data_IF_764363478198
#
_entry.id   IF_764363478198
#
_cell.length_a   1.000
_cell.length_b   1.000
_cell.length_c   1.000
_cell.angle_alpha   90.00
_cell.angle_beta   90.00
_cell.angle_gamma   90.00
#
_symmetry.space_group_name_H-M   'P 1'
#
loop_
_entity.id
_entity.type
_entity.pdbx_description
1 polymer ?
#
# COMPACT_ATOMS: atom_id res chain seq x y z
N UNK A 1 35.56 21.66 39.88
CA UNK A 1 36.55 21.67 38.59
C UNK A 1 37.82 21.15 38.06
N UNK A 2 37.22 19.95 37.36
CA UNK A 2 38.47 19.05 36.80
C UNK A 2 39.18 19.66 35.81
N UNK A 3 40.50 20.81 36.14
CA UNK A 3 41.08 21.24 35.17
C UNK A 3 41.71 20.01 34.52
N UNK A 4 41.21 19.05 33.61
CA UNK A 4 42.09 18.12 32.38
C UNK A 4 43.27 19.45 31.87
N UNK A 5 44.11 19.15 32.23
CA UNK A 5 45.14 19.48 31.12
C UNK A 5 45.81 18.32 30.12
N UNK A 6 45.05 18.17 29.50
CA UNK A 6 45.36 17.77 28.32
C UNK A 6 46.23 17.97 27.42
N UNK A 7 47.42 17.24 27.11
CA UNK A 7 48.47 17.55 26.05
C UNK A 7 48.01 18.14 24.74
N UNK A 8 48.77 19.30 24.19
CA UNK A 8 47.96 19.78 22.86
C UNK A 8 48.08 18.34 21.61
N UNK A 9 48.58 17.17 21.76
CA UNK A 9 48.83 16.14 21.16
C UNK A 9 47.37 15.17 21.39
N UNK A 10 46.81 15.36 22.45
CA UNK A 10 45.77 14.83 23.23
C UNK A 10 44.48 15.47 22.68
N UNK A 11 44.44 16.88 22.50
CA UNK A 11 43.41 17.39 21.89
C UNK A 11 43.27 17.40 20.94
N UNK A 12 44.44 17.44 19.49
CA UNK A 12 44.28 17.06 18.38
C UNK A 12 43.72 15.11 18.26
N UNK A 13 44.23 14.80 18.78
CA UNK A 13 43.91 13.13 18.84
C UNK A 13 42.30 13.33 19.37
N UNK A 14 41.99 13.85 20.11
CA UNK A 14 40.46 14.18 20.41
C UNK A 14 39.80 14.26 19.86
N UNK A 15 39.89 15.42 19.20
CA UNK A 15 39.55 16.46 18.15
C UNK A 15 39.16 15.62 16.90
N UNK A 16 40.02 14.50 16.44
CA UNK A 16 40.18 13.70 15.02
C UNK A 16 38.79 13.05 15.31
N UNK A 17 39.18 12.44 16.71
CA UNK A 17 37.77 11.01 17.14
C UNK A 17 36.73 11.41 16.98
N UNK A 18 36.07 12.91 17.45
CA UNK A 18 34.93 13.49 17.53
C UNK A 18 34.72 13.73 16.49
N UNK A 19 34.94 14.20 15.39
CA UNK A 19 34.86 14.60 14.14
C UNK A 19 34.45 13.24 13.39
N UNK A 20 35.22 12.57 13.29
CA UNK A 20 35.18 10.72 12.84
C UNK A 20 33.92 10.53 12.79
N UNK A 21 33.75 10.22 14.21
CA UNK A 21 32.18 9.91 14.83
C UNK A 21 30.99 10.74 14.92
N UNK A 22 31.00 12.18 14.43
CA UNK A 22 30.50 13.02 14.31
C UNK A 22 29.78 12.96 12.66
N UNK A 23 31.16 12.91 11.56
CA UNK A 23 30.93 12.47 10.27
C UNK A 23 30.02 11.00 9.94
N UNK A 24 30.17 10.12 10.74
CA UNK A 24 29.77 8.54 11.02
C UNK A 24 28.45 8.76 11.05
N UNK A 25 27.90 9.61 12.55
CA UNK A 25 26.74 9.56 12.41
C UNK A 25 25.81 10.30 11.58
N UNK A 26 26.41 11.68 11.34
CA UNK A 26 25.49 12.47 9.85
C UNK A 26 25.03 11.11 8.89
N UNK A 27 25.93 10.63 8.21
CA UNK A 27 26.18 9.45 7.19
C UNK A 27 24.77 8.41 7.80
N UNK A 28 25.16 7.72 8.56
CA UNK A 28 24.60 6.96 9.07
C UNK A 28 22.80 7.16 9.12
N UNK A 29 22.74 8.75 9.40
CA UNK A 29 21.44 9.78 9.46
C UNK A 29 20.87 9.53 8.26
N UNK A 30 21.66 9.92 7.73
CA UNK A 30 21.05 10.47 5.86
C UNK A 30 21.03 9.00 5.27
N UNK A 31 21.75 8.24 5.18
CA UNK A 31 21.27 6.87 4.80
C UNK A 31 19.69 5.88 5.29
N UNK A 32 19.59 6.16 6.45
CA UNK A 32 18.27 6.14 7.12
C UNK A 32 17.34 6.30 6.31
N UNK A 33 17.54 8.27 6.38
CA UNK A 33 16.34 8.66 5.82
C UNK A 33 16.29 8.43 4.56
N UNK A 34 17.02 8.13 3.74
CA UNK A 34 17.11 7.68 2.43
C UNK A 34 16.49 6.50 1.79
N UNK A 35 16.75 5.82 3.25
CA UNK A 35 16.27 4.18 2.60
C UNK A 35 14.51 4.33 3.11
N UNK A 36 14.48 5.10 4.03
CA UNK A 36 12.96 5.08 4.66
C UNK A 36 12.44 5.69 3.54
N UNK A 37 12.62 6.83 2.97
CA UNK A 37 11.90 7.44 1.33
C UNK A 37 11.64 6.60 0.56
N UNK A 38 12.82 5.76 0.12
CA UNK A 38 12.89 4.88 -0.93
C UNK A 38 11.81 3.30 -0.82
N UNK A 39 11.72 3.66 0.44
CA UNK A 39 10.57 2.17 0.94
C UNK A 39 9.09 2.73 0.46
N UNK A 40 8.80 3.88 0.50
CA UNK A 40 7.54 4.15 0.91
C UNK A 40 7.12 4.12 -0.54
N UNK A 41 7.81 4.86 -1.90
CA UNK A 41 7.92 5.42 -2.84
C UNK A 41 7.58 3.79 -3.70
N UNK A 42 8.53 2.34 -3.05
CA UNK A 42 8.33 1.32 -3.91
C UNK A 42 7.44 0.75 -3.63
N UNK A 43 7.04 0.95 -1.91
CA UNK A 43 5.72 0.57 -1.87
C UNK A 43 4.05 1.21 -2.79
N UNK A 44 4.29 2.30 -2.94
CA UNK A 44 3.50 3.14 -3.57
C UNK A 44 3.42 2.59 -5.08
N UNK A 45 4.55 2.60 -5.45
CA UNK A 45 4.64 2.01 -7.17
C UNK A 45 4.08 0.70 -7.31
N UNK A 46 4.57 -0.13 -6.41
CA UNK A 46 3.88 -1.87 -6.23
C UNK A 46 2.16 -1.63 -6.00
N UNK A 47 1.75 -1.03 -5.19
CA UNK A 47 0.04 -0.64 -5.67
C UNK A 47 -0.25 -0.48 -6.55
N UNK A 48 0.21 0.85 -7.36
CA UNK A 48 -0.25 1.19 -8.39
C UNK A 48 -0.23 0.38 -9.97
N UNK A 49 1.17 -0.68 -9.91
CA UNK A 49 0.98 -1.44 -10.42
C UNK A 49 -0.08 -3.00 -10.36
N UNK A 50 -0.14 -3.15 -9.03
CA UNK A 50 -1.21 -3.95 -8.57
C UNK A 50 -2.80 -3.68 -8.73
N UNK A 51 -3.01 -2.36 -8.76
CA UNK A 51 -4.22 -1.37 -9.37
C UNK A 51 -4.78 -1.85 -10.58
N UNK A 52 -3.76 -1.09 -11.40
CA UNK A 52 -3.41 -1.26 -12.95
C UNK A 52 -3.73 -2.39 -13.56
N UNK A 53 -3.17 -3.91 -12.59
CA UNK A 53 -3.41 -4.75 -13.12
C UNK A 53 -4.91 -5.81 -12.85
N UNK A 54 -5.30 -4.83 -11.83
CA UNK A 54 -6.75 -5.61 -11.54
C UNK A 54 -7.64 -4.95 -12.62
N UNK A 55 -7.21 -3.63 -12.75
CA UNK A 55 -8.52 -3.27 -13.44
C UNK A 55 -8.14 -3.83 -15.11
N UNK A 56 -7.48 -3.84 -15.14
CA UNK A 56 -7.45 -4.68 -16.42
C UNK A 56 -8.04 -5.83 -17.02
N UNK A 57 -7.40 -6.94 -15.68
CA UNK A 57 -8.59 -7.87 -15.71
C UNK A 57 -10.05 -7.82 -15.60
N UNK A 58 -10.37 -6.71 -14.67
CA UNK A 58 -11.53 -6.67 -14.47
C UNK A 58 -12.35 -5.87 -16.13
N UNK A 59 -11.91 -5.12 -16.44
CA UNK A 59 -11.98 -4.59 -18.22
C UNK A 59 -12.00 -6.29 -19.35
N UNK A 60 -11.52 -7.25 -19.51
CA UNK A 60 -11.55 -8.35 -19.88
C UNK A 60 -13.24 -8.74 -19.24
N UNK A 61 -13.26 -9.05 -17.91
CA UNK A 61 -14.45 -9.45 -17.77
C UNK A 61 -15.92 -9.09 -18.49
N UNK A 62 -15.74 -7.56 -17.81
CA UNK A 62 -16.58 -7.02 -18.83
C UNK A 62 -16.34 -7.25 -20.02
N UNK A 63 -16.04 -6.87 -21.00
CA UNK A 63 -15.87 -7.23 -22.40
C UNK A 63 -16.40 -8.76 -22.57
N UNK A 64 -15.81 -9.45 -22.34
CA UNK A 64 -16.77 -11.01 -22.35
C UNK A 64 -17.90 -11.16 -21.36
N UNK A 65 -18.79 -10.36 -20.75
CA UNK A 65 -19.94 -10.20 -20.16
C UNK A 65 -20.91 -10.12 -21.17
N UNK A 66 -21.82 -10.94 -21.40
CA UNK A 66 -23.11 -10.71 -22.33
C UNK A 66 -24.23 -9.52 -21.53
N UNK A 67 -23.96 -9.28 -20.16
CA UNK A 67 -24.69 -8.65 -19.27
C UNK A 67 -24.73 -7.06 -19.42
N UNK A 68 -25.93 -6.19 -19.27
CA UNK A 68 -25.34 -5.05 -19.54
C UNK A 68 -25.05 -4.34 -18.27
N UNK A 69 -23.72 -3.15 -18.74
CA UNK A 69 -22.74 -2.57 -17.70
C UNK A 69 -23.95 -1.59 -17.20
N UNK A 70 -24.23 -2.06 -16.12
CA UNK A 70 -25.24 -0.97 -14.96
C UNK A 70 -24.61 -1.44 -13.56
N UNK A 71 -25.28 -0.95 -12.86
CA UNK A 71 -24.91 -1.04 -10.80
C UNK A 71 -25.83 -2.27 -10.91
N UNK A 72 -26.57 -2.50 -11.05
CA UNK A 72 -27.65 -4.12 -11.09
C UNK A 72 -26.61 -4.96 -11.55
N UNK A 73 -26.09 -5.16 -12.47
CA UNK A 73 -25.16 -6.03 -12.84
C UNK A 73 -24.19 -6.27 -12.87
N UNK A 74 -23.42 -5.88 -11.63
CA UNK A 74 -22.04 -5.49 -11.05
C UNK A 74 -21.62 -6.76 -10.61
N UNK A 75 -22.26 -7.17 -9.29
CA UNK A 75 -22.45 -8.32 -8.73
C UNK A 75 -22.42 -9.56 -9.70
N UNK A 76 -23.17 -9.70 -10.49
CA UNK A 76 -23.77 -10.97 -11.40
C UNK A 76 -21.97 -11.00 -12.62
N UNK A 77 -21.83 -9.91 -13.60
CA UNK A 77 -20.79 -9.39 -13.88
C UNK A 77 -19.99 -10.22 -13.40
N UNK A 78 -19.31 -9.91 -12.47
CA UNK A 78 -17.98 -11.01 -11.91
C UNK A 78 -18.26 -11.74 -10.74
N UNK A 79 -19.04 -12.27 -10.50
CA UNK A 79 -19.31 -12.99 -9.51
C UNK A 79 -18.48 -14.49 -9.50
N UNK A 80 -18.28 -14.94 -11.00
CA UNK A 80 -17.41 -15.96 -11.23
C UNK A 80 -16.00 -15.77 -11.69
N UNK A 81 -15.50 -14.57 -11.59
CA UNK A 81 -14.46 -13.88 -12.43
C UNK A 81 -13.15 -13.49 -11.36
N UNK A 82 -14.30 -12.84 -9.90
CA UNK A 82 -13.27 -12.26 -8.66
C UNK A 82 -12.54 -13.12 -8.13
N UNK A 83 -12.86 -14.46 -7.54
CA UNK A 83 -11.77 -14.90 -7.19
C UNK A 83 -10.80 -15.54 -8.06
N UNK A 84 -10.76 -15.71 -8.83
CA UNK A 84 -9.87 -16.39 -9.91
C UNK A 84 -8.80 -15.42 -10.46
N UNK A 85 -9.41 -13.67 -10.06
CA UNK A 85 -8.60 -12.52 -10.92
C UNK A 85 -7.45 -12.79 -9.32
N UNK A 86 -8.22 -12.43 -8.45
CA UNK A 86 -7.77 -12.35 -7.22
C UNK A 86 -6.50 -13.51 -6.59
N UNK A 87 -6.77 -14.98 -6.96
CA UNK A 87 -6.04 -16.14 -6.98
C UNK A 87 -4.68 -15.61 -7.93
N UNK A 88 -5.19 -15.30 -9.06
CA UNK A 88 -3.68 -15.49 -9.94
C UNK A 88 -2.77 -14.40 -9.55
N UNK A 89 -3.33 -13.18 -9.39
CA UNK A 89 -3.10 -11.99 -8.80
C UNK A 89 -2.44 -11.87 -7.43
N UNK A 90 -2.52 -12.58 -6.50
CA UNK A 90 -2.40 -13.07 -5.25
C UNK A 90 -2.27 -11.42 -4.42
N UNK A 91 -3.80 -11.01 -4.59
CA UNK A 91 -4.19 -9.71 -4.36
C UNK A 91 -5.66 -9.62 -3.50
N UNK A 92 -6.17 -9.70 -2.29
CA UNK A 92 -7.33 -9.52 -1.79
C UNK A 92 -8.14 -8.16 -2.42
N UNK A 93 -9.15 -7.72 -3.26
CA UNK A 93 -9.88 -6.83 -3.12
C UNK A 93 -11.29 -7.11 -2.64
N UNK A 94 -12.00 -5.52 -2.81
CA UNK A 94 -13.47 -5.50 -2.66
C UNK A 94 -13.88 -4.48 -3.93
N UNK A 95 -15.38 -4.24 -3.89
CA UNK A 95 -15.75 -3.89 -5.30
C UNK A 95 -17.35 -2.79 -4.47
N UNK A 96 -17.06 -2.02 -4.40
CA UNK A 96 -18.46 -0.79 -3.50
C UNK A 96 -19.50 0.11 -5.00
N UNK A 97 -20.26 0.32 -4.84
CA UNK A 97 -21.25 0.96 -5.61
C UNK A 97 -20.50 2.82 -5.59
N UNK A 98 -21.46 3.02 -6.52
CA UNK A 98 -20.80 4.48 -6.59
C UNK A 98 -21.05 5.41 -5.21
N UNK A 99 -22.31 4.80 -4.84
CA UNK A 99 -22.66 5.71 -3.46
C UNK A 99 -22.08 4.79 -2.49
N UNK A 100 -20.80 3.93 -1.92
CA UNK A 100 -20.06 3.93 -1.10
C UNK A 100 -20.87 2.55 -0.59
N UNK A 101 -22.05 1.55 -1.19
CA UNK A 101 -22.36 0.28 -0.24
C UNK A 101 -21.29 -0.37 -0.95
N UNK A 102 -21.14 -1.75 0.07
CA UNK A 102 -20.55 -2.74 -0.72
C UNK A 102 -21.25 -3.62 -1.27
N UNK A 103 -20.47 -4.08 -2.39
CA UNK A 103 -21.40 -4.82 -3.38
C UNK A 103 -20.59 -6.65 -3.28
N UNK A 104 -19.44 -6.68 -3.34
CA UNK A 104 -18.72 -7.89 -2.96
C UNK A 104 -17.52 -7.76 -2.63
N UNK A 105 -16.94 -9.09 -2.37
CA UNK A 105 -14.96 -9.20 -2.11
C UNK A 105 -14.65 -10.55 -2.75
N UNK A 106 -13.50 -10.43 -3.86
CA UNK A 106 -12.79 -11.41 -4.42
C UNK A 106 -12.36 -12.33 -3.20
N UNK A 107 -12.31 -12.47 -2.21
CA UNK A 107 -11.56 -13.71 -1.39
C UNK A 107 -11.71 -13.14 0.30
N UNK A 108 -13.16 -13.48 0.86
CA UNK A 108 -13.92 -13.42 1.96
C UNK A 108 -12.76 -13.77 3.00
N UNK A 109 -11.80 -14.87 2.78
CA UNK A 109 -10.92 -15.41 4.10
C UNK A 109 -9.43 -14.88 3.74
N UNK A 110 -9.25 -13.87 2.84
CA UNK A 110 -7.61 -13.95 2.59
C UNK A 110 -7.81 -12.20 2.91
N UNK A 111 -6.92 -12.65 3.98
CA UNK A 111 -6.40 -10.59 4.17
C UNK A 111 -7.19 -10.36 6.04
N UNK A 112 -5.76 -9.74 6.93
CA UNK A 112 -6.48 -9.48 8.51
C UNK A 112 -7.68 -8.82 8.82
N UNK A 113 -7.73 -7.95 7.43
CA UNK A 113 -9.29 -7.16 7.67
C UNK A 113 -10.28 -6.37 6.70
N UNK A 114 -11.68 -7.26 7.13
CA UNK A 114 -12.82 -7.42 6.76
C UNK A 114 -12.91 -6.06 5.89
N UNK A 115 -13.88 -6.34 4.59
CA UNK A 115 -14.59 -4.78 4.19
C UNK A 115 -15.25 -4.47 4.77
N UNK A 116 -14.99 -3.02 4.69
CA UNK A 116 -16.11 -2.25 5.61
C UNK A 116 -17.49 -2.46 4.71
N UNK A 117 -18.96 -2.17 5.36
CA UNK A 117 -20.51 -2.17 4.40
C UNK A 117 -20.38 -1.77 3.91
N UNK A 118 -19.74 0.06 3.95
CA UNK A 118 -19.85 1.15 3.73
C UNK A 118 -18.31 1.90 3.84
N UNK A 119 -18.15 2.93 2.45
CA UNK A 119 -16.98 3.79 2.18
C UNK A 119 -17.73 5.03 3.13
N UNK A 120 -16.70 5.94 3.98
CA UNK A 120 -16.51 7.34 4.50
C UNK A 120 -16.95 8.09 3.11
N UNK A 121 -17.82 9.24 3.75
CA UNK A 121 -17.84 10.54 3.00
C UNK A 121 -16.33 10.93 2.44
N UNK A 122 -15.90 10.88 3.27
CA UNK A 122 -14.48 11.57 3.33
C UNK A 122 -13.77 10.63 1.70
N UNK A 123 -13.75 9.65 2.08
CA UNK A 123 -13.45 8.52 0.82
C UNK A 123 -14.13 8.78 -0.60
N UNK A 124 -15.31 8.69 -0.18
CA UNK A 124 -16.09 9.41 -2.07
C UNK A 124 -16.12 10.84 -2.07
N UNK A 125 -15.65 11.47 -1.30
CA UNK A 125 -15.17 13.25 -1.67
C UNK A 125 -14.37 13.16 -2.30
N UNK A 126 -13.27 12.36 -1.65
CA UNK A 126 -11.88 12.76 -2.31
C UNK A 126 -11.81 11.71 -3.50
N UNK A 127 -12.80 10.79 -3.80
CA UNK A 127 -12.51 10.08 -5.42
C UNK A 127 -13.35 11.09 -6.16
N UNK A 128 -14.01 11.75 -5.94
CA UNK A 128 -14.79 12.66 -6.79
C UNK A 128 -14.06 13.67 -7.27
N UNK A 129 -13.15 14.15 -6.50
CA UNK A 129 -12.29 14.87 -7.12
C UNK A 129 -11.03 14.88 -7.98
N UNK A 130 -10.12 13.38 -7.15
CA UNK A 130 -8.74 13.09 -7.74
C UNK A 130 -9.31 11.65 -8.71
N UNK A 131 -10.14 11.29 -8.76
CA UNK A 131 -10.16 9.66 -9.28
C UNK A 131 -9.43 8.22 -8.59
N UNK A 132 -8.97 8.65 -8.05
CA UNK A 132 -8.11 8.03 -7.64
C UNK A 132 -7.99 8.30 -5.94
N UNK A 133 -7.88 7.40 -4.84
CA UNK A 133 -7.26 8.03 -3.59
C UNK A 133 -6.99 6.92 -2.57
N UNK A 134 -5.43 7.10 -2.24
CA UNK A 134 -4.55 6.10 -1.64
C UNK A 134 -4.18 6.52 0.02
N UNK A 135 -4.62 6.10 0.56
CA UNK A 135 -4.60 6.64 2.26
C UNK A 135 -3.97 5.12 3.38
N UNK A 136 -3.17 5.85 3.78
CA UNK A 136 -2.78 4.55 5.09
C UNK A 136 -3.74 4.51 5.95
N UNK A 137 -4.19 3.64 6.15
CA UNK A 137 -4.94 2.66 7.08
C UNK A 137 -4.19 2.15 8.24
N UNK A 138 -4.72 2.08 9.35
CA UNK A 138 -4.01 1.07 10.82
C UNK A 138 -5.42 0.56 11.27
N UNK A 139 -5.10 -0.61 11.11
CA UNK A 139 -6.39 -1.99 12.02
C UNK A 139 -5.72 -2.80 13.14
N UNK A 140 -5.97 -2.51 14.36
CA UNK A 140 -5.16 -3.03 15.23
C UNK A 140 -3.55 -2.75 15.52
N UNK A 141 -2.71 -3.82 15.12
CA UNK A 141 -1.45 -3.54 14.66
C UNK A 141 -1.19 -3.93 13.67
N UNK A 142 -2.07 -3.60 12.74
CA UNK A 142 -1.47 -3.80 11.05
C UNK A 142 -1.71 -2.30 10.74
N UNK A 143 -0.62 -1.95 9.50
CA UNK A 143 -0.75 -0.92 9.11
C UNK A 143 -0.24 -1.02 7.66
N UNK A 144 -1.49 -0.68 7.04
CA UNK A 144 -1.29 -1.32 5.25
C UNK A 144 -1.63 0.49 4.47
N UNK A 145 -1.21 -0.01 3.47
CA UNK A 145 -1.90 1.02 2.15
C UNK A 145 -3.20 0.52 1.52
N UNK A 146 -4.30 1.32 1.51
CA UNK A 146 -5.59 1.02 1.11
C UNK A 146 -5.61 2.09 -0.33
N UNK A 147 -5.78 1.84 -1.33
CA UNK A 147 -6.40 2.25 -2.75
C UNK A 147 -7.94 2.13 -2.95
N UNK A 148 -8.42 3.28 -3.66
CA UNK A 148 -9.86 3.45 -4.17
C UNK A 148 -9.84 4.31 -5.53
N UNK A 149 -10.52 3.33 -6.18
CA UNK A 149 -10.83 3.72 -7.31
C UNK A 149 -11.63 3.57 -7.87
N UNK A 150 -12.35 4.59 -9.29
CA UNK A 150 -13.15 4.05 -9.80
C UNK A 150 -12.99 2.90 -11.51
N UNK A 151 -13.47 1.96 -11.77
CA UNK A 151 -13.48 0.86 -12.27
C UNK A 151 -14.66 1.41 -13.33
N UNK A 152 -14.17 1.72 -14.70
CA UNK A 152 -15.05 2.54 -15.81
C UNK A 152 -15.79 0.82 -16.77
N UNK A 153 -16.90 1.13 -17.20
CA UNK A 153 -17.32 0.07 -18.12
C UNK A 153 -16.96 1.11 -19.63
N UNK A 154 -17.46 0.13 -20.42
CA UNK A 154 -16.81 0.19 -22.05
C UNK A 154 -16.87 1.03 -22.41
N UNK A 155 -17.87 2.50 -22.30
CA UNK A 155 -18.19 3.84 -22.46
C UNK A 155 -17.45 4.74 -21.76
N UNK A 156 -16.62 4.19 -20.67
CA UNK A 156 -15.57 5.00 -20.00
C UNK A 156 -16.58 5.80 -19.05
N UNK A 157 -17.83 5.27 -18.70
CA UNK A 157 -18.72 6.08 -17.17
C UNK A 157 -18.17 5.10 -16.10
N UNK A 158 -17.96 5.61 -14.91
CA UNK A 158 -17.18 5.09 -13.47
C UNK A 158 -18.83 4.12 -13.46
N UNK A 159 -18.64 2.59 -12.88
CA UNK A 159 -19.33 1.82 -12.63
C UNK A 159 -19.51 1.05 -11.50
N UNK A 160 -18.29 1.32 -10.91
CA UNK A 160 -17.88 0.56 -9.60
C UNK A 160 -16.45 1.18 -9.15
N UNK A 161 -16.81 0.86 -7.47
CA UNK A 161 -15.70 1.41 -6.82
C UNK A 161 -14.86 0.25 -6.41
N UNK A 162 -13.41 0.10 -7.01
CA UNK A 162 -12.58 -0.76 -6.42
C UNK A 162 -11.85 -0.42 -5.09
N UNK A 163 -11.95 -1.06 -4.03
CA UNK A 163 -11.26 -0.82 -2.95
C UNK A 163 -9.66 -2.25 -3.29
N UNK A 164 -8.88 -1.60 -3.43
CA UNK A 164 -7.38 -2.54 -2.59
C UNK A 164 -6.67 -2.31 -1.71
N UNK A 165 -6.78 -3.11 -0.52
CA UNK A 165 -5.72 -3.31 0.94
C UNK A 165 -4.60 -3.47 -0.21
N UNK A 166 -3.12 -2.76 0.46
CA UNK A 166 -1.66 -3.51 -0.03
C UNK A 166 -1.41 -3.26 1.53
N UNK A 167 -1.30 -4.58 1.71
CA UNK A 167 -0.15 -4.96 3.37
C UNK A 167 1.19 -4.88 2.66
N UNK A 168 2.54 -4.42 3.75
CA UNK A 168 3.76 -4.79 3.32
C UNK A 168 4.17 -5.89 4.11
N UNK A 169 4.77 -7.17 3.21
CA UNK A 169 4.88 -8.29 3.61
C UNK A 169 6.64 -8.31 4.65
N UNK A 170 5.80 -7.31 6.03
CA UNK A 170 7.02 -7.30 6.84
C UNK A 170 7.29 -8.97 7.28
N UNK A 171 6.92 -9.39 7.10
CA UNK A 171 7.13 -10.97 7.54
C UNK A 171 8.59 -11.37 6.43
N UNK A 172 9.22 -11.20 5.39
CA UNK A 172 10.41 -11.46 4.89
C UNK A 172 11.24 -10.48 5.37
N UNK A 173 11.36 -9.05 5.83
CA UNK A 173 12.45 -8.28 6.64
C UNK A 173 12.63 -9.19 7.77
N UNK A 174 11.18 -9.39 8.55
CA UNK A 174 11.40 -9.91 10.22
C UNK A 174 12.47 -11.27 10.03
N UNK A 175 12.01 -11.83 9.25
CA UNK A 175 12.80 -13.18 9.29
C UNK A 175 14.04 -13.23 8.35
N UNK A 176 14.72 -12.17 7.57
CA UNK A 176 16.13 -12.08 7.07
C UNK A 176 16.66 -11.20 8.26
N UNK A 177 16.22 -10.26 8.99
CA UNK A 177 16.79 -9.88 10.09
C UNK A 177 17.36 -10.56 11.33
N UNK A 178 16.56 -11.80 11.54
CA UNK A 178 16.24 -12.48 12.51
C UNK A 178 17.37 -13.60 11.84
N UNK A 179 17.83 -14.30 10.35
CA UNK A 179 18.40 -15.16 10.10
C UNK A 179 19.82 -14.12 10.47
N UNK A 180 20.04 -12.88 9.54
CA UNK A 180 21.10 -12.18 10.02
C UNK A 180 21.72 -12.12 11.13
N UNK A 181 20.84 -11.60 12.36
CA UNK A 181 21.31 -11.48 13.55
C UNK A 181 21.28 -12.80 14.42
N UNK A 182 21.54 -14.32 14.15
CA UNK A 182 22.07 -15.25 14.75
C UNK A 182 22.28 -16.14 14.28
N UNK A 183 23.18 -15.77 13.10
CA UNK A 183 24.31 -16.43 12.45
C UNK A 183 25.74 -15.63 12.65
#
# INVERSE_FOLDING_TARGET
MIKTNFSLRSRIFISMIVLVLLASVLIAGITIYQYSEQAKDYHADRLERKEEQLKRSLWYTLQESPLVQNKANVSPIFSESLFAISDVQNVNFSLYDLDGAFIQTANPTAGPVEAAASLSADILKNLKQNKRWVVTKSEGNVTFLAAYSYVYDLDQKPLTILYLPYYEDNSFNQKELEEFLFR
#
